data_IF_310569487119
#
_entry.id   IF_310569487119
#
_cell.length_a   1.000
_cell.length_b   1.000
_cell.length_c   1.000
_cell.angle_alpha   90.00
_cell.angle_beta   90.00
_cell.angle_gamma   90.00
#
_symmetry.space_group_name_H-M   'P 1'
#
loop_
_entity.id
_entity.type
_entity.pdbx_description
1 polymer ?
#
# COMPACT_ATOMS: atom_id res chain seq x y z
N UNK A 1 21.16 -14.89 -11.10
CA UNK A 1 21.54 -14.73 -9.68
C UNK A 1 22.15 -13.53 -9.10
N UNK A 2 21.51 -12.88 -7.77
CA UNK A 2 21.17 -11.66 -7.77
C UNK A 2 22.03 -11.42 -6.00
N UNK A 3 22.89 -10.82 -5.89
CA UNK A 3 23.67 -10.62 -4.52
C UNK A 3 22.73 -10.00 -3.95
N UNK A 4 21.92 -8.72 -4.51
CA UNK A 4 21.29 -7.43 -3.59
C UNK A 4 19.83 -7.27 -5.03
N UNK A 5 19.07 -7.27 -4.12
CA UNK A 5 18.06 -6.78 -4.71
C UNK A 5 17.51 -5.24 -4.08
N UNK A 6 17.20 -4.42 -5.18
CA UNK A 6 16.33 -3.19 -4.84
C UNK A 6 15.08 -3.15 -5.23
N UNK A 7 14.22 -3.09 -4.76
CA UNK A 7 12.75 -3.23 -5.01
C UNK A 7 12.16 -1.41 -4.72
N UNK A 8 11.90 -0.55 -5.60
CA UNK A 8 10.91 0.10 -5.55
C UNK A 8 9.63 0.20 -5.32
N UNK A 9 8.91 1.02 -4.15
CA UNK A 9 8.05 0.94 -4.21
C UNK A 9 6.82 1.67 -4.74
N UNK A 10 5.82 1.63 -5.48
CA UNK A 10 4.94 2.22 -6.20
C UNK A 10 4.03 3.15 -5.00
N UNK A 11 4.54 4.81 -5.48
CA UNK A 11 3.54 5.71 -4.39
C UNK A 11 2.40 5.27 -3.62
N UNK A 12 2.39 4.77 -2.61
CA UNK A 12 1.42 4.97 -1.45
C UNK A 12 1.21 5.26 -0.25
N UNK A 13 -0.20 6.18 -0.02
CA UNK A 13 -0.17 6.23 1.88
C UNK A 13 -0.27 4.92 2.59
N UNK A 14 -0.44 4.03 1.57
CA UNK A 14 -0.95 2.44 2.57
C UNK A 14 -0.08 1.31 2.14
N UNK A 15 1.51 1.75 1.96
CA UNK A 15 2.23 0.60 1.17
C UNK A 15 2.50 -0.69 2.25
N UNK A 16 2.45 -0.11 3.69
CA UNK A 16 2.05 -1.67 4.38
C UNK A 16 0.99 -1.81 4.47
N UNK A 17 -0.58 -1.67 4.59
CA UNK A 17 -1.96 -1.85 4.40
C UNK A 17 -2.06 -2.75 2.87
N UNK A 18 -1.00 -2.71 2.08
CA UNK A 18 -0.88 -3.36 0.78
C UNK A 18 -0.86 -4.89 1.32
N UNK A 19 -0.18 -5.05 2.28
CA UNK A 19 0.27 -6.33 2.87
C UNK A 19 -0.76 -6.91 3.50
N UNK A 20 -1.92 -6.36 4.28
CA UNK A 20 -2.98 -6.90 4.53
C UNK A 20 -4.29 -7.34 3.67
N UNK A 21 -3.82 -6.60 2.51
CA UNK A 21 -4.47 -7.13 1.74
C UNK A 21 -5.12 -8.71 1.14
N UNK A 22 -3.90 -9.58 1.35
CA UNK A 22 -4.05 -10.75 1.51
C UNK A 22 -4.62 -11.47 2.19
N UNK A 23 -4.65 -10.73 3.76
CA UNK A 23 -5.17 -11.80 4.66
C UNK A 23 -6.50 -11.21 4.58
N UNK A 24 -7.02 -9.98 4.65
CA UNK A 24 -8.36 -9.69 4.51
C UNK A 24 -8.93 -10.17 2.71
N UNK A 25 -8.73 -10.93 2.09
CA UNK A 25 -9.42 -11.71 1.22
C UNK A 25 -9.23 -12.92 1.38
N UNK A 26 -8.36 -13.49 1.93
CA UNK A 26 -8.33 -14.74 2.89
C UNK A 26 -9.41 -15.06 3.70
N UNK A 27 -9.95 -13.70 4.37
CA UNK A 27 -10.67 -13.90 5.73
C UNK A 27 -12.07 -13.58 5.00
N UNK A 28 -12.05 -12.79 3.81
CA UNK A 28 -13.67 -12.65 3.27
C UNK A 28 -14.01 -14.36 2.62
N UNK A 29 -13.25 -15.20 1.95
CA UNK A 29 -13.35 -15.99 1.74
C UNK A 29 -13.42 -17.55 2.28
N UNK A 30 -12.86 -17.22 3.95
CA UNK A 30 -13.09 -18.04 4.66
C UNK A 30 -14.88 -18.08 5.57
N UNK A 31 -15.05 -16.87 4.83
CA UNK A 31 -16.54 -16.04 5.47
C UNK A 31 -17.82 -17.20 5.38
N UNK A 32 -18.39 -17.33 6.27
CA UNK A 32 -19.45 -18.20 6.74
C UNK A 32 -20.44 -18.18 5.40
N UNK A 33 -20.73 -16.98 4.86
CA UNK A 33 -21.33 -16.83 3.92
C UNK A 33 -21.04 -17.02 2.75
N UNK A 34 -19.77 -16.98 2.05
CA UNK A 34 -19.25 -17.78 0.79
C UNK A 34 -18.99 -19.13 0.75
N UNK A 35 -18.70 -19.86 2.47
CA UNK A 35 -18.56 -21.36 2.54
C UNK A 35 -20.17 -21.81 2.38
N UNK A 36 -21.45 -21.11 3.11
CA UNK A 36 -22.35 -20.90 2.23
C UNK A 36 -22.53 -21.28 0.76
N UNK A 37 -22.69 -19.92 0.76
CA UNK A 37 -22.85 -20.02 -1.42
C UNK A 37 -21.79 -21.48 -1.86
N UNK A 38 -20.87 -21.41 -1.53
CA UNK A 38 -19.90 -22.33 -1.86
C UNK A 38 -20.59 -23.98 -1.83
N UNK A 39 -20.93 -24.20 -1.17
CA UNK A 39 -21.70 -25.45 -0.35
C UNK A 39 -22.28 -26.13 -1.47
N UNK A 40 -21.82 -27.42 -1.82
CA UNK A 40 -22.87 -27.92 -3.48
C UNK A 40 -23.84 -28.28 -2.86
N UNK A 41 -24.61 -27.94 -3.70
CA UNK A 41 -26.37 -28.25 -4.10
C UNK A 41 -27.15 -29.60 -4.32
N UNK A 42 -25.41 -30.66 -3.97
CA UNK A 42 -25.70 -31.71 -4.23
C UNK A 42 -25.45 -32.57 -3.27
N UNK A 43 -26.11 -32.77 -2.47
CA UNK A 43 -25.98 -33.26 -0.75
C UNK A 43 -27.50 -33.45 -1.06
N UNK A 44 -27.61 -34.48 -2.06
CA UNK A 44 -29.35 -34.78 -2.14
C UNK A 44 -29.36 -36.59 -2.31
N UNK A 45 -28.36 -37.12 -1.81
CA UNK A 45 -28.25 -38.41 -1.97
C UNK A 45 -29.25 -38.93 -0.71
N UNK A 46 -30.61 -39.29 -0.89
CA UNK A 46 -31.90 -39.90 -0.71
C UNK A 46 -32.21 -40.55 1.03
N UNK A 47 -31.08 -39.77 1.62
CA UNK A 47 -30.95 -40.58 3.09
C UNK A 47 -31.34 -39.37 4.22
N UNK A 48 -31.33 -38.16 4.22
CA UNK A 48 -30.21 -37.26 5.03
C UNK A 48 -31.38 -35.94 5.44
N UNK A 49 -32.70 -35.82 4.64
CA UNK A 49 -33.71 -34.65 4.73
C UNK A 49 -34.47 -34.49 5.96
N UNK A 50 -34.68 -35.34 6.84
CA UNK A 50 -35.61 -35.02 7.72
C UNK A 50 -35.16 -33.77 8.74
N UNK A 51 -33.71 -33.58 9.20
CA UNK A 51 -33.80 -32.61 10.81
C UNK A 51 -33.54 -31.07 10.66
N UNK A 52 -32.90 -30.78 9.09
CA UNK A 52 -32.82 -29.29 8.86
C UNK A 52 -33.39 -28.38 8.25
N UNK A 53 -34.90 -29.30 7.59
CA UNK A 53 -35.47 -28.00 6.52
C UNK A 53 -36.53 -27.03 7.43
N UNK A 54 -36.74 -26.62 8.56
CA UNK A 54 -37.75 -25.89 9.08
C UNK A 54 -37.08 -23.97 9.11
N UNK A 55 -36.27 -23.97 9.26
CA UNK A 55 -35.16 -22.43 9.16
C UNK A 55 -34.89 -22.03 8.12
N UNK A 56 -34.27 -22.94 7.31
CA UNK A 56 -33.45 -22.48 6.47
C UNK A 56 -33.42 -22.51 4.93
N UNK A 57 -34.83 -22.26 4.41
CA UNK A 57 -35.74 -22.59 3.14
C UNK A 57 -36.23 -21.39 2.78
N UNK A 58 -36.75 -20.43 4.00
CA UNK A 58 -36.66 -18.84 3.45
C UNK A 58 -36.30 -18.03 3.10
N UNK A 59 -34.97 -18.24 3.72
CA UNK A 59 -33.58 -17.08 3.51
C UNK A 59 -33.22 -17.19 2.27
N UNK A 60 -32.88 -18.28 1.24
CA UNK A 60 -32.73 -18.63 0.03
C UNK A 60 -33.89 -18.64 -0.86
N UNK A 61 -35.01 -18.50 -0.96
CA UNK A 61 -35.53 -17.95 -1.69
C UNK A 61 -35.80 -16.50 -2.10
N UNK A 62 -35.84 -15.38 -1.20
CA UNK A 62 -36.16 -14.30 -1.27
C UNK A 62 -34.30 -13.41 -2.03
N UNK A 63 -33.25 -14.31 -1.65
CA UNK A 63 -32.14 -13.61 -2.58
C UNK A 63 -32.01 -14.08 -3.74
N UNK A 64 -32.60 -14.86 -4.00
CA UNK A 64 -32.85 -15.89 -5.43
C UNK A 64 -33.97 -14.66 -6.42
N UNK A 65 -34.71 -14.68 -6.02
CA UNK A 65 -35.18 -13.93 -6.62
C UNK A 65 -34.74 -12.17 -7.16
N UNK A 66 -34.28 -11.52 -6.04
CA UNK A 66 -33.29 -10.55 -5.82
C UNK A 66 -32.38 -10.28 -7.25
N UNK A 67 -31.51 -11.04 -7.31
CA UNK A 67 -30.07 -11.55 -7.83
C UNK A 67 -30.11 -12.47 -9.01
N UNK A 68 -31.28 -13.37 -9.66
CA UNK A 68 -31.11 -14.24 -10.37
C UNK A 68 -30.20 -15.80 -9.89
N UNK A 69 -31.24 -16.71 -10.54
CA UNK A 69 -30.48 -18.19 -10.47
C UNK A 69 -29.37 -17.86 -10.81
N UNK A 70 -29.13 -17.54 -12.22
CA UNK A 70 -28.13 -17.59 -13.11
C UNK A 70 -26.26 -16.55 -12.69
N UNK A 71 -26.88 -15.99 -11.77
CA UNK A 71 -25.48 -14.92 -11.08
C UNK A 71 -25.46 -15.96 -10.41
N UNK A 72 -25.74 -16.49 -8.97
CA UNK A 72 -25.43 -17.64 -8.30
C UNK A 72 -24.62 -18.18 -8.61
N UNK A 73 -25.19 -19.11 -9.71
CA UNK A 73 -24.64 -20.23 -10.60
C UNK A 73 -22.94 -19.82 -11.10
N UNK A 74 -23.30 -18.35 -11.76
CA UNK A 74 -21.93 -17.89 -12.37
C UNK A 74 -20.53 -17.37 -10.86
N UNK A 75 -21.32 -16.86 -9.65
CA UNK A 75 -20.09 -16.82 -8.88
C UNK A 75 -19.66 -17.94 -8.48
N UNK A 76 -20.60 -19.31 -7.90
CA UNK A 76 -20.12 -20.74 -7.76
C UNK A 76 -18.78 -20.85 -9.02
N UNK A 77 -19.16 -20.82 -10.05
CA UNK A 77 -18.21 -21.51 -11.07
C UNK A 77 -16.81 -20.55 -11.09
N UNK A 78 -16.91 -19.47 -10.96
CA UNK A 78 -16.04 -18.21 -10.80
C UNK A 78 -15.02 -18.57 -9.41
N UNK A 79 -15.96 -19.17 -8.20
CA UNK A 79 -15.23 -19.42 -6.99
C UNK A 79 -14.67 -20.84 -7.66
N UNK A 80 -14.98 -21.86 -7.69
CA UNK A 80 -14.31 -22.85 -8.13
C UNK A 80 -13.73 -23.03 -8.93
N UNK A 81 -13.20 -22.15 -9.48
CA UNK A 81 -12.35 -21.98 -10.53
C UNK A 81 -11.20 -21.48 -9.91
N UNK A 82 -11.41 -20.29 -9.08
CA UNK A 82 -9.69 -19.84 -8.74
C UNK A 82 -9.93 -20.34 -6.92
N UNK A 83 -10.46 -21.41 -6.99
CA UNK A 83 -10.36 -22.23 -5.47
C UNK A 83 -8.25 -22.41 -5.38
N UNK A 84 -7.96 -22.89 -6.25
CA UNK A 84 -6.53 -23.27 -6.38
C UNK A 84 -5.52 -21.99 -6.36
N UNK A 85 -5.98 -21.06 -6.79
CA UNK A 85 -5.49 -19.47 -6.79
C UNK A 85 -5.39 -19.25 -5.84
N UNK A 86 -6.61 -19.62 -5.00
CA UNK A 86 -7.23 -18.47 -3.44
C UNK A 86 -6.09 -19.17 -2.17
N UNK A 87 -6.02 -20.54 -2.15
CA UNK A 87 -5.23 -21.59 -1.70
C UNK A 87 -3.68 -20.85 -1.42
N UNK A 88 -3.20 -21.09 -2.59
CA UNK A 88 -1.98 -20.89 -2.63
C UNK A 88 -1.64 -19.17 -2.33
N UNK A 89 -2.61 -18.22 -2.35
CA UNK A 89 -2.64 -16.55 -2.53
C UNK A 89 -2.07 -16.50 -0.74
N UNK A 90 -3.10 -16.69 -0.44
CA UNK A 90 -2.67 -16.57 1.24
C UNK A 90 -1.24 -17.15 1.77
N UNK A 91 -0.99 -18.22 1.34
CA UNK A 91 0.24 -18.92 1.18
C UNK A 91 1.40 -18.31 1.15
N UNK A 92 1.33 -17.60 -0.09
CA UNK A 92 2.26 -16.80 -1.01
C UNK A 92 2.59 -15.23 -0.39
N UNK A 93 1.56 -15.00 0.10
CA UNK A 93 1.17 -13.27 0.65
C UNK A 93 2.40 -13.69 2.46
N UNK A 94 1.66 -14.65 2.94
CA UNK A 94 2.56 -15.04 4.44
C UNK A 94 3.77 -14.96 4.30
N UNK A 95 4.33 -15.91 3.10
CA UNK A 95 5.74 -16.09 2.78
C UNK A 95 6.56 -14.74 2.01
N UNK A 96 6.19 -13.63 1.57
CA UNK A 96 6.52 -12.45 1.04
C UNK A 96 6.44 -11.81 2.53
N UNK A 97 5.49 -11.94 3.22
CA UNK A 97 5.26 -11.04 4.61
C UNK A 97 7.07 -11.56 5.26
N UNK A 98 7.06 -12.98 5.85
CA UNK A 98 8.54 -13.24 6.20
C UNK A 98 9.60 -12.73 6.05
N UNK A 99 9.63 -13.02 4.48
CA UNK A 99 10.62 -12.23 3.63
C UNK A 99 11.22 -11.47 4.34
N UNK A 100 10.08 -9.86 4.20
CA UNK A 100 10.37 -8.75 4.85
C UNK A 100 10.75 -8.58 5.61
N UNK A 101 10.63 -9.58 6.62
CA UNK A 101 11.17 -9.43 8.62
C UNK A 101 12.20 -10.09 8.13
N UNK A 102 13.35 -11.27 7.08
CA UNK A 102 14.35 -11.67 7.54
C UNK A 102 15.39 -10.42 7.66
N UNK A 103 16.85 -11.28 8.03
CA UNK A 103 17.51 -10.34 8.74
C UNK A 103 18.40 -9.90 7.56
N UNK A 104 18.62 -10.21 6.01
CA UNK A 104 18.44 -9.74 4.54
C UNK A 104 17.97 -8.81 4.03
N UNK A 105 16.88 -8.16 4.73
CA UNK A 105 15.89 -7.41 4.23
C UNK A 105 16.60 -6.27 5.14
N UNK A 106 16.44 -5.20 4.34
CA UNK A 106 16.02 -3.59 4.84
C UNK A 106 14.99 -2.52 4.74
N UNK A 107 14.44 -1.58 5.42
CA UNK A 107 13.33 -0.70 4.36
C UNK A 107 14.37 0.59 4.46
N UNK A 108 14.16 1.36 3.77
CA UNK A 108 14.81 2.67 2.99
C UNK A 108 13.65 3.66 3.25
N UNK A 109 13.08 4.93 4.33
CA UNK A 109 12.10 5.67 3.75
C UNK A 109 12.49 6.87 3.22
N UNK A 110 12.27 7.39 2.59
CA UNK A 110 12.42 8.40 1.82
C UNK A 110 11.02 9.19 1.87
N UNK A 111 11.93 10.82 2.07
CA UNK A 111 10.45 11.50 2.03
C UNK A 111 11.40 13.11 2.05
N UNK A 112 10.21 13.96 1.68
CA UNK A 112 10.88 16.03 1.33
C UNK A 112 10.91 16.43 2.79
N UNK A 113 11.36 17.40 2.81
CA UNK A 113 10.93 18.35 4.10
C UNK A 113 9.59 18.61 3.77
N UNK A 114 8.85 18.58 3.46
CA UNK A 114 7.41 18.69 3.92
C UNK A 114 6.58 17.76 4.84
N UNK A 115 6.04 18.80 5.05
CA UNK A 115 5.01 18.78 6.38
C UNK A 115 4.30 17.08 6.58
N UNK A 116 3.36 17.03 5.57
CA UNK A 116 2.79 16.17 4.83
C UNK A 116 3.94 14.75 4.78
N UNK A 117 4.92 14.88 3.97
CA UNK A 117 5.41 13.82 3.91
C UNK A 117 6.12 13.34 4.35
N UNK A 118 6.65 14.29 5.63
CA UNK A 118 7.41 13.78 6.85
C UNK A 118 6.02 13.20 7.99
N UNK A 119 4.80 13.61 7.72
CA UNK A 119 3.85 12.82 8.52
C UNK A 119 4.09 11.08 8.40
N UNK A 120 3.91 11.38 7.15
CA UNK A 120 3.70 10.19 6.15
C UNK A 120 5.31 8.99 6.88
N UNK A 121 6.04 9.58 6.50
CA UNK A 121 7.11 8.93 6.83
C UNK A 121 6.99 8.71 8.66
N UNK A 122 7.01 9.16 8.78
CA UNK A 122 6.66 8.87 10.81
C UNK A 122 5.75 7.58 10.75
N UNK A 123 5.03 7.89 10.34
CA UNK A 123 3.22 6.83 10.21
C UNK A 123 4.55 5.32 9.86
N UNK A 124 4.90 5.19 8.43
CA UNK A 124 5.42 4.53 7.79
C UNK A 124 6.42 3.66 9.07
N UNK A 125 7.27 4.79 9.76
CA UNK A 125 8.34 4.04 10.67
C UNK A 125 7.56 3.42 11.71
N UNK A 126 6.68 3.89 12.25
CA UNK A 126 5.53 3.52 13.51
C UNK A 126 5.19 2.06 13.00
N UNK A 127 4.97 1.93 11.69
CA UNK A 127 4.38 0.68 11.10
C UNK A 127 5.36 -0.49 11.08
N UNK A 128 6.50 0.33 10.35
CA UNK A 128 7.64 -1.33 10.46
C UNK A 128 8.24 -1.66 11.30
N UNK A 129 8.29 -0.84 12.87
CA UNK A 129 8.90 -1.19 13.93
C UNK A 129 7.39 -2.26 14.90
N UNK A 130 6.53 -1.76 14.41
CA UNK A 130 4.84 -2.69 14.81
C UNK A 130 4.98 -4.18 14.23
N UNK A 131 5.36 -4.04 12.89
CA UNK A 131 5.68 -5.32 11.95
C UNK A 131 6.96 -6.07 12.59
N UNK A 132 7.44 -5.50 12.90
CA UNK A 132 9.20 -6.19 12.88
C UNK A 132 9.83 -6.11 11.70
N UNK A 133 9.86 -5.22 10.88
CA UNK A 133 10.40 -4.87 9.66
C UNK A 133 11.44 -4.18 10.15
N UNK A 134 12.89 -4.68 9.69
CA UNK A 134 14.19 -4.01 10.11
C UNK A 134 13.99 -2.37 9.23
N UNK A 135 14.18 -1.70 9.44
CA UNK A 135 14.67 -0.06 9.34
C UNK A 135 16.11 0.20 9.16
N UNK A 136 16.49 0.31 7.62
CA UNK A 136 17.94 1.24 7.80
C UNK A 136 17.84 2.61 8.01
N UNK A 137 17.16 3.19 7.71
CA UNK A 137 16.86 4.57 8.05
C UNK A 137 15.70 5.12 7.42
N UNK A 138 15.98 6.96 7.11
CA UNK A 138 15.00 7.86 6.54
C UNK A 138 16.07 8.96 5.43
N UNK A 139 15.91 9.02 4.21
CA UNK A 139 16.60 10.03 3.69
C UNK A 139 15.54 11.06 3.17
N UNK A 140 16.13 12.18 4.10
CA UNK A 140 15.38 13.38 3.38
C UNK A 140 15.89 13.36 1.99
N UNK A 141 15.31 13.70 1.04
CA UNK A 141 15.54 13.89 -0.17
C UNK A 141 15.12 15.53 -0.40
N UNK A 142 15.71 16.32 -1.36
CA UNK A 142 15.09 17.57 -1.97
C UNK A 142 15.48 19.32 -0.23
N UNK A 143 16.57 18.43 0.29
CA UNK A 143 17.25 19.20 1.41
C UNK A 143 17.58 20.59 0.57
N UNK A 144 17.53 21.52 0.80
CA UNK A 144 18.09 23.05 0.46
C UNK A 144 19.04 23.42 1.47
N UNK A 145 20.48 23.95 1.33
CA UNK A 145 20.69 24.66 2.36
C UNK A 145 20.33 26.24 1.92
N UNK A 146 20.90 26.88 2.59
CA UNK A 146 21.21 28.16 2.51
C UNK A 146 22.42 28.94 2.93
N UNK A 147 23.15 29.52 1.90
CA UNK A 147 23.93 30.41 1.60
C UNK A 147 23.51 31.40 2.54
N UNK A 148 22.72 32.13 3.25
CA UNK A 148 22.50 32.89 4.23
C UNK A 148 23.19 32.69 5.14
N UNK A 149 23.96 31.81 5.55
CA UNK A 149 25.41 31.99 6.86
C UNK A 149 26.77 32.40 6.21
N UNK A 150 26.76 32.85 4.98
CA UNK A 150 27.68 33.32 4.44
C UNK A 150 27.33 34.70 4.36
N UNK A 151 26.31 35.16 4.42
CA UNK A 151 25.79 36.79 4.83
C UNK A 151 26.45 37.93 6.03
N UNK A 152 27.29 38.76 5.84
CA UNK A 152 27.41 39.50 7.19
C UNK A 152 25.84 39.93 7.69
N UNK A 153 25.42 40.26 8.86
CA UNK A 153 24.62 40.75 9.69
C UNK A 153 24.45 41.99 8.63
N UNK A 154 25.13 43.37 7.98
CA UNK A 154 24.66 44.48 7.12
C UNK A 154 24.07 43.78 6.01
N UNK A 155 24.87 42.77 5.55
CA UNK A 155 24.52 42.29 4.28
C UNK A 155 23.29 41.71 3.81
N UNK A 156 22.60 40.87 5.28
CA UNK A 156 21.41 40.58 5.11
C UNK A 156 20.27 41.33 5.64
N UNK A 157 20.64 42.73 6.62
CA UNK A 157 19.87 43.79 6.39
C UNK A 157 19.79 44.64 5.23
N UNK A 158 20.54 44.49 4.49
CA UNK A 158 20.12 45.32 3.18
C UNK A 158 19.64 44.71 2.37
N UNK A 159 19.51 43.36 2.12
CA UNK A 159 18.54 42.57 1.31
C UNK A 159 17.81 41.94 1.84
N UNK A 160 17.18 42.02 3.16
CA UNK A 160 15.80 42.19 3.44
C UNK A 160 14.89 43.37 2.89
N UNK A 161 15.43 44.75 3.33
CA UNK A 161 15.07 46.04 2.93
C UNK A 161 14.88 46.24 1.36
N UNK A 162 15.87 45.69 0.73
CA UNK A 162 15.48 45.47 -0.90
C UNK A 162 13.99 44.13 -1.15
N UNK A 163 14.55 43.31 -0.67
CA UNK A 163 13.33 42.48 -0.50
C UNK A 163 11.81 42.78 0.07
N UNK A 164 11.93 44.15 0.46
CA UNK A 164 10.50 44.72 1.18
C UNK A 164 10.14 45.98 0.18
N UNK A 165 11.08 46.45 -0.58
CA UNK A 165 10.73 47.74 -1.57
C UNK A 165 10.01 47.11 -2.94
N UNK A 166 11.22 45.87 -3.02
CA UNK A 166 10.91 45.05 -4.57
C UNK A 166 9.52 43.90 -4.73
N UNK A 167 8.70 44.44 -5.18
CA UNK A 167 7.42 43.61 -5.51
C UNK A 167 8.33 42.66 -7.12
N UNK A 168 8.65 41.55 -6.66
CA UNK A 168 9.82 41.04 -7.73
C UNK A 168 9.12 41.19 -8.92
N UNK A 169 10.44 42.03 -9.62
CA UNK A 169 10.30 41.95 -11.39
C UNK A 169 11.95 41.54 -11.50
N UNK A 170 11.50 40.21 -12.49
CA UNK A 170 12.23 39.79 -13.20
C UNK A 170 14.23 39.81 -12.73
N UNK A 171 14.14 38.65 -12.15
CA UNK A 171 15.85 37.82 -11.85
C UNK A 171 15.51 36.49 -12.82
N UNK A 172 15.95 37.32 -14.10
CA UNK A 172 16.71 36.27 -15.04
C UNK A 172 17.39 35.29 -14.34
N UNK A 173 16.89 34.10 -15.00
CA UNK A 173 17.45 32.57 -14.73
C UNK A 173 19.17 32.81 -14.21
N UNK A 174 19.72 32.66 -13.35
CA UNK A 174 20.75 32.78 -12.63
C UNK A 174 21.65 32.15 -13.47
N UNK A 175 23.12 31.74 -13.45
CA UNK A 175 23.88 31.73 -14.18
C UNK A 175 24.28 30.21 -13.93
N UNK A 176 23.43 29.41 -14.53
CA UNK A 176 23.67 27.91 -15.07
C UNK A 176 24.23 27.97 -16.49
N UNK A 177 25.28 28.52 -16.46
CA UNK A 177 26.14 28.62 -17.97
C UNK A 177 27.75 29.62 -17.90
N UNK A 178 28.09 28.86 -16.94
CA UNK A 178 29.67 28.99 -17.36
C UNK A 178 30.26 27.88 -16.52
N UNK A 179 29.81 26.85 -17.62
CA UNK A 179 30.99 25.63 -17.46
C UNK A 179 32.26 26.17 -18.88
N UNK A 180 33.53 26.55 -18.15
CA UNK A 180 34.43 26.85 -18.60
C UNK A 180 34.56 25.88 -20.10
N UNK A 181 34.88 26.12 -21.15
CA UNK A 181 35.36 25.62 -21.92
C UNK A 181 36.85 26.33 -22.45
N UNK A 182 38.17 25.44 -22.53
CA UNK A 182 39.16 25.42 -22.86
C UNK A 182 39.82 25.18 -21.32
N UNK A 183 40.56 24.03 -21.38
CA UNK A 183 41.47 23.15 -22.60
C UNK A 183 41.23 21.42 -22.34
#
# INVERSE_FOLDING_TARGET
EWDLIIVDTPPSRSALDFLDAPKRLGSFLDGKFIRLLMAPAKVGGRAGMKFLNVGMSMMSGTLGKLLGGQFLKDVQTFVAAMDTMFGGFRSRADATYKLLQAPGTAFLVVATPEQDALREAAYFVERLAAEKMPLAGLVLNRVHGSEASRLSAEEALTAAENLGDSRIVDQRAGKAGLGDREA
#
